data_IF_156979472475
#
_entry.id   IF_156979472475
#
_cell.length_a   1.000
_cell.length_b   1.000
_cell.length_c   1.000
_cell.angle_alpha   90.00
_cell.angle_beta   90.00
_cell.angle_gamma   90.00
#
_symmetry.space_group_name_H-M   'P 1'
#
loop_
_entity.id
_entity.type
_entity.pdbx_description
1 polymer ?
#
# COMPACT_ATOMS: atom_id res chain seq x y z
N UNK A 1 2.14 -1.24 -16.57
CA UNK A 1 2.64 -1.76 -15.26
C UNK A 1 1.20 -2.93 -15.38
N UNK A 2 1.45 -4.26 -15.24
CA UNK A 2 0.15 -5.42 -14.88
C UNK A 2 0.39 -5.36 -13.68
N UNK A 3 -0.94 -4.92 -12.89
CA UNK A 3 -0.72 -5.48 -11.62
C UNK A 3 -1.26 -6.98 -11.74
N UNK A 4 -0.24 -7.67 -10.85
CA UNK A 4 -0.13 -9.10 -10.82
C UNK A 4 -0.73 -9.69 -9.37
N UNK A 5 -2.26 -10.06 -9.51
CA UNK A 5 -2.31 -10.34 -7.99
C UNK A 5 -2.33 -12.11 -8.10
N UNK A 6 -1.88 -12.40 -6.90
CA UNK A 6 -1.51 -13.88 -6.61
C UNK A 6 -2.81 -14.35 -5.58
N UNK A 7 -3.34 -15.26 -6.44
CA UNK A 7 -4.72 -15.88 -5.00
C UNK A 7 -3.28 -16.99 -4.35
N UNK A 8 -3.37 -17.15 -3.19
CA UNK A 8 -2.51 -18.07 -2.16
C UNK A 8 -3.26 -18.71 -1.28
N UNK A 9 -3.24 -20.35 -1.69
CA UNK A 9 -4.21 -21.54 -0.93
C UNK A 9 -4.18 -21.57 0.23
N UNK A 10 -2.57 -21.63 0.57
CA UNK A 10 -2.15 -21.39 2.14
C UNK A 10 -1.72 -20.34 2.78
N UNK A 11 -2.42 -20.25 3.93
CA UNK A 11 -2.56 -19.36 5.09
C UNK A 11 -0.68 -18.74 5.37
N UNK A 12 -0.29 -19.76 5.50
CA UNK A 12 1.42 -19.19 6.16
C UNK A 12 2.15 -18.38 4.80
N UNK A 13 1.86 -18.66 3.49
CA UNK A 13 2.16 -18.15 2.77
C UNK A 13 1.79 -16.58 2.53
N UNK A 14 0.69 -16.51 2.52
CA UNK A 14 -0.12 -15.34 2.63
C UNK A 14 0.69 -14.27 3.65
N UNK A 15 0.90 -14.94 4.75
CA UNK A 15 0.93 -14.28 6.41
C UNK A 15 2.77 -13.58 5.90
N UNK A 16 3.53 -14.45 5.63
CA UNK A 16 4.79 -13.86 5.49
C UNK A 16 5.14 -13.40 4.30
N UNK A 17 4.52 -13.14 2.91
CA UNK A 17 4.45 -11.97 2.45
C UNK A 17 3.36 -10.63 2.75
N UNK A 18 2.72 -10.73 2.91
CA UNK A 18 1.62 -9.82 3.82
C UNK A 18 2.53 -8.98 4.43
N UNK A 19 3.17 -9.91 5.36
CA UNK A 19 4.44 -8.77 6.72
C UNK A 19 5.21 -8.66 5.97
N UNK A 20 6.04 -8.99 4.72
CA UNK A 20 7.03 -8.32 4.07
C UNK A 20 6.71 -7.14 3.03
N UNK A 21 5.65 -6.93 2.55
CA UNK A 21 5.11 -6.01 2.04
C UNK A 21 4.55 -4.88 3.10
N UNK A 22 4.09 -5.05 4.32
CA UNK A 22 3.97 -4.07 5.26
C UNK A 22 5.14 -3.40 5.88
N UNK A 23 6.02 -4.49 6.09
CA UNK A 23 7.49 -4.26 6.41
C UNK A 23 8.24 -3.00 5.62
N UNK A 24 8.26 -3.75 4.03
CA UNK A 24 8.92 -2.83 3.44
C UNK A 24 8.46 -1.11 2.61
N UNK A 25 7.00 -1.74 2.71
CA UNK A 25 6.64 0.33 2.03
C UNK A 25 5.59 0.38 3.15
N UNK A 26 5.26 0.69 4.31
CA UNK A 26 4.48 0.70 5.41
C UNK A 26 4.00 2.01 4.69
N UNK A 27 4.15 3.45 4.50
CA UNK A 27 3.30 4.36 4.33
C UNK A 27 2.18 4.58 3.19
N UNK A 28 2.58 3.24 2.59
CA UNK A 28 2.02 2.79 0.91
C UNK A 28 0.98 1.21 1.39
N UNK A 29 1.64 0.75 2.15
CA UNK A 29 0.76 -0.08 2.67
C UNK A 29 -0.75 -0.19 2.88
N UNK A 30 -1.60 -1.18 2.90
CA UNK A 30 -2.70 -0.88 3.30
C UNK A 30 -3.03 -2.31 3.60
N UNK A 31 -3.90 -2.76 4.55
CA UNK A 31 -4.57 -4.27 4.86
C UNK A 31 -5.88 -4.10 4.63
N UNK A 32 -6.97 -4.64 3.85
CA UNK A 32 -8.02 -4.68 3.53
C UNK A 32 -8.96 -5.73 3.67
N UNK A 33 -9.64 -5.72 4.51
CA UNK A 33 -10.50 -6.65 4.87
C UNK A 33 -12.14 -6.82 4.29
N UNK A 34 -12.47 -7.96 4.00
CA UNK A 34 -13.94 -7.74 3.39
C UNK A 34 -14.63 -9.08 4.08
N UNK A 35 -15.18 -9.05 4.74
CA UNK A 35 -16.24 -10.31 5.05
C UNK A 35 -18.04 -10.00 4.55
N UNK A 36 -18.56 -11.62 3.97
CA UNK A 36 -19.80 -11.70 3.28
C UNK A 36 -20.06 -12.55 4.43
N UNK A 37 -21.16 -12.17 5.25
CA UNK A 37 -21.95 -13.19 6.19
C UNK A 37 -22.50 -13.94 5.75
N UNK A 38 -23.52 -13.96 4.48
CA UNK A 38 -24.07 -14.75 3.64
C UNK A 38 -23.44 -15.99 3.42
N UNK A 39 -22.63 -15.67 2.89
CA UNK A 39 -21.03 -17.10 2.15
C UNK A 39 -20.07 -17.59 3.31
N UNK A 40 -20.46 -16.93 4.14
CA UNK A 40 -19.70 -17.16 5.66
C UNK A 40 -17.99 -17.00 5.23
N UNK A 41 -17.67 -15.83 4.53
CA UNK A 41 -16.08 -16.00 3.82
C UNK A 41 -16.10 -14.64 4.34
N UNK A 42 -14.08 -14.42 4.79
CA UNK A 42 -13.59 -13.34 4.74
C UNK A 42 -12.38 -13.34 3.66
N UNK A 43 -12.47 -12.59 2.67
CA UNK A 43 -10.91 -11.68 2.17
C UNK A 43 -10.63 -10.89 2.44
N UNK A 44 -8.88 -11.27 2.69
CA UNK A 44 -7.71 -9.83 3.31
C UNK A 44 -6.49 -10.31 2.08
N UNK A 45 -7.09 -9.02 2.47
CA UNK A 45 -5.62 -8.49 0.79
C UNK A 45 -4.73 -7.62 1.76
N UNK A 46 -3.55 -7.90 1.34
CA UNK A 46 -1.92 -6.80 1.92
C UNK A 46 -1.74 -6.22 0.20
N UNK A 47 -1.37 -4.68 0.19
CA UNK A 47 -1.27 -4.43 -0.53
C UNK A 47 -0.32 -2.67 -0.12
N UNK A 48 0.72 -2.69 -1.43
CA UNK A 48 1.34 -1.37 -1.54
C UNK A 48 1.39 -1.04 -2.57
N UNK A 49 -0.20 -0.69 -3.77
CA UNK A 49 -0.03 0.01 -5.17
C UNK A 49 0.66 -1.46 -6.16
N UNK A 50 1.86 -1.62 -5.47
CA UNK A 50 2.52 -2.21 -6.89
C UNK A 50 2.34 -3.98 -6.55
N UNK A 51 2.54 -4.35 -5.21
CA UNK A 51 2.32 -5.83 -5.23
C UNK A 51 1.02 -6.04 -4.41
N UNK A 52 0.19 -7.44 -4.28
CA UNK A 52 -0.75 -7.70 -3.90
C UNK A 52 -0.56 -9.14 -3.86
N UNK A 53 -1.02 -9.03 -2.23
CA UNK A 53 -0.98 -11.13 -1.67
C UNK A 53 -2.51 -11.14 -1.18
N UNK A 54 -3.30 -11.81 -1.29
CA UNK A 54 -4.82 -11.72 -1.13
C UNK A 54 -4.67 -13.39 -0.58
N UNK A 55 -5.59 -13.65 0.38
CA UNK A 55 -5.88 -15.14 0.91
C UNK A 55 -7.23 -15.06 0.80
N UNK A 56 -8.07 -16.02 1.18
CA UNK A 56 -10.32 -16.60 1.25
C UNK A 56 -10.16 -17.64 2.04
N UNK A 57 -10.50 -16.89 3.61
CA UNK A 57 -10.85 -17.72 4.63
C UNK A 57 -12.53 -18.23 4.65
N UNK A 58 -12.52 -19.34 5.18
CA UNK A 58 -13.92 -20.00 4.79
C UNK A 58 -13.99 -21.03 6.00
N UNK A 59 -12.98 -21.12 6.91
CA UNK A 59 -13.30 -21.99 8.50
C UNK A 59 -13.35 -20.67 9.08
N UNK A 60 -14.05 -21.31 10.48
CA UNK A 60 -14.04 -20.43 11.83
C UNK A 60 -12.70 -20.35 12.46
N UNK A 61 -12.08 -21.83 12.50
CA UNK A 61 -10.36 -21.54 12.48
C UNK A 61 -9.76 -20.90 12.16
N UNK A 62 -9.95 -20.23 10.72
CA UNK A 62 -9.11 -19.03 10.24
C UNK A 62 -9.03 -17.73 10.84
N UNK A 63 -9.97 -17.47 11.59
CA UNK A 63 -10.23 -16.55 12.35
C UNK A 63 -9.71 -16.02 13.49
N UNK A 64 -9.07 -16.71 14.12
CA UNK A 64 -8.13 -16.42 15.29
C UNK A 64 -6.94 -16.20 14.17
N UNK A 65 -6.48 -16.97 13.29
CA UNK A 65 -5.14 -16.51 12.40
C UNK A 65 -5.40 -14.95 12.15
N UNK A 66 -6.26 -15.10 11.85
CA UNK A 66 -6.40 -13.28 11.35
C UNK A 66 -6.52 -12.32 12.00
N UNK A 67 -7.40 -12.94 13.31
CA UNK A 67 -6.82 -11.88 14.30
C UNK A 67 -5.79 -11.43 14.79
N UNK A 68 -4.44 -12.75 14.70
CA UNK A 68 -3.63 -12.40 15.42
C UNK A 68 -2.62 -11.90 13.85
N UNK A 69 -2.57 -12.05 12.86
CA UNK A 69 -2.41 -10.94 11.77
C UNK A 69 -2.49 -9.77 12.05
N UNK A 70 -3.91 -9.32 11.85
CA UNK A 70 -4.29 -7.49 12.16
C UNK A 70 -3.96 -7.33 12.99
N UNK A 71 -3.55 -7.83 14.06
CA UNK A 71 -3.23 -6.71 15.65
C UNK A 71 -1.54 -7.19 15.07
N UNK A 72 -1.07 -7.68 14.94
CA UNK A 72 1.09 -7.65 14.09
C UNK A 72 0.75 -6.36 13.10
N UNK A 73 0.30 -6.50 12.25
CA UNK A 73 0.12 -5.67 11.16
C UNK A 73 -0.58 -4.20 11.56
N UNK A 74 -1.47 -4.27 12.34
CA UNK A 74 -1.69 -2.80 13.16
C UNK A 74 -0.69 -2.27 13.72
N UNK A 75 -0.03 -2.96 14.87
CA UNK A 75 1.61 -2.66 15.81
C UNK A 75 2.35 -2.39 14.23
N UNK A 76 2.98 -2.67 13.32
CA UNK A 76 3.93 -2.56 12.38
C UNK A 76 3.45 -1.11 11.74
N UNK A 77 2.31 -0.84 11.44
CA UNK A 77 1.88 0.48 10.73
C UNK A 77 1.31 1.36 11.73
N UNK A 78 1.63 1.26 13.08
CA UNK A 78 1.65 2.27 14.00
C UNK A 78 2.61 2.90 14.85
N UNK A 79 3.77 1.80 14.47
CA UNK A 79 5.08 2.07 15.15
C UNK A 79 6.50 2.57 14.20
N UNK A 80 5.41 3.58 13.08
CA UNK A 80 6.51 3.86 11.98
C UNK A 80 6.89 5.25 12.69
N UNK A 81 8.41 5.76 12.72
CA UNK A 81 8.67 6.78 12.69
C UNK A 81 8.78 7.76 11.17
N UNK A 82 8.02 8.57 11.68
CA UNK A 82 8.47 10.11 10.76
C UNK A 82 9.80 10.39 10.37
N UNK A 83 10.62 9.31 9.70
CA UNK A 83 12.23 9.77 9.10
C UNK A 83 11.87 11.22 7.94
N UNK A 84 11.55 12.13 8.02
CA UNK A 84 11.05 13.60 7.28
C UNK A 84 12.42 13.50 6.16
N UNK A 85 13.10 12.87 6.04
CA UNK A 85 14.34 13.46 5.55
C UNK A 85 14.60 13.05 3.70
N UNK A 86 13.29 12.06 3.44
CA UNK A 86 13.13 12.07 2.17
C UNK A 86 12.06 13.11 1.06
N UNK A 87 11.40 13.93 1.84
CA UNK A 87 10.68 14.70 0.42
C UNK A 87 12.04 16.03 0.60
N UNK A 88 12.76 16.37 1.19
CA UNK A 88 13.56 17.80 1.01
C UNK A 88 14.20 17.67 -0.17
N UNK A 89 14.13 16.62 -0.88
CA UNK A 89 15.14 16.50 -2.80
C UNK A 89 14.13 16.89 -3.85
N UNK A 90 12.81 16.07 -3.08
CA UNK A 90 11.83 16.65 -4.69
C UNK A 90 11.59 18.30 -4.79
N UNK A 91 11.63 19.07 -3.64
CA UNK A 91 10.74 20.47 -3.63
C UNK A 91 12.11 21.51 -4.54
N UNK A 92 13.36 20.31 -4.77
CA UNK A 92 14.84 21.46 -5.69
C UNK A 92 14.28 20.98 -7.07
N UNK A 93 13.61 20.07 -7.36
CA UNK A 93 13.82 20.14 -8.97
C UNK A 93 12.35 20.50 -9.64
N UNK A 94 11.53 20.98 -8.99
CA UNK A 94 10.48 21.91 -9.85
C UNK A 94 10.65 23.25 -10.43
N UNK A 95 11.47 24.18 -9.47
CA UNK A 95 11.92 25.44 -9.48
C UNK A 95 12.64 26.15 -10.33
N UNK A 96 13.34 24.69 -11.37
CA UNK A 96 14.58 25.31 -12.20
C UNK A 96 13.88 25.41 -13.15
N UNK A 97 12.58 25.42 -13.73
CA UNK A 97 11.75 25.21 -15.37
C UNK A 97 10.57 25.91 -15.65
N UNK A 98 10.42 27.10 -15.14
CA UNK A 98 9.36 27.70 -15.15
C UNK A 98 9.80 29.53 -15.80
N UNK A 99 11.26 29.95 -16.08
CA UNK A 99 11.46 31.20 -16.43
C UNK A 99 11.58 31.59 -17.52
N UNK A 100 11.33 30.86 -18.99
CA UNK A 100 11.35 31.46 -19.67
C UNK A 100 10.24 31.50 -20.99
N UNK A 101 9.15 32.00 -21.01
CA UNK A 101 8.31 32.78 -22.30
C UNK A 101 7.36 33.16 -21.60
N UNK A 102 7.07 34.70 -22.16
CA UNK A 102 5.97 35.29 -22.01
C UNK A 102 6.31 37.03 -22.47
N UNK A 103 6.06 37.28 -23.34
CA UNK A 103 5.27 38.72 -23.92
C UNK A 103 6.53 39.58 -25.24
N UNK A 104 6.45 38.85 -26.17
CA UNK A 104 5.13 39.56 -27.38
C UNK A 104 5.20 41.35 -27.16
N UNK A 105 5.73 41.75 -28.53
CA UNK A 105 5.38 43.24 -29.82
C UNK A 105 4.19 43.91 -28.86
N UNK A 106 4.81 45.25 -28.85
CA UNK A 106 4.12 46.37 -29.72
C UNK A 106 5.53 47.48 -30.19
N UNK A 107 5.16 48.37 -31.44
CA UNK A 107 4.38 48.37 -32.56
C UNK A 107 4.78 49.90 -33.00
N UNK A 108 4.70 49.12 -34.36
CA UNK A 108 4.95 50.56 -35.42
C UNK A 108 4.33 52.04 -35.26
N UNK A 109 5.03 52.89 -34.87
CA UNK A 109 4.47 54.17 -35.59
C UNK A 109 5.87 55.04 -36.08
#
# INVERSE_FOLDING_TARGET
>A
MTKTSRHYKAWDEFLVLGLEILGNNPFTSRVVTKYNNVKKTLIVKVTDDKNIVLTKLTHPSDFEKYENFFLIATKLLSNQQWNDEEDKNAEKKQTSKQKTNKKKNKGKK
#
